data_IF_854071570881
#
_entry.id   IF_854071570881
#
_cell.length_a   1.000
_cell.length_b   1.000
_cell.length_c   1.000
_cell.angle_alpha   90.00
_cell.angle_beta   90.00
_cell.angle_gamma   90.00
#
_symmetry.space_group_name_H-M   'P 1'
#
loop_
_entity.id
_entity.type
_entity.pdbx_description
1 polymer ?
#
# COMPACT_ATOMS: atom_id res chain seq x y z
N UNK A 1 -15.22 -7.14 2.98
CA UNK A 1 -13.30 -7.20 3.49
C UNK A 1 -12.97 -7.78 2.17
N UNK A 2 -12.98 -8.49 1.17
CA UNK A 2 -12.82 -9.07 0.00
C UNK A 2 -12.00 -7.99 -1.13
N UNK A 3 -13.19 -6.78 -1.54
CA UNK A 3 -12.92 -5.39 -2.00
C UNK A 3 -12.63 -4.92 -1.86
N UNK A 4 -11.99 -4.63 -0.03
CA UNK A 4 -11.06 -3.08 0.75
C UNK A 4 -9.95 -4.30 0.43
N UNK A 5 -9.46 -5.66 0.54
CA UNK A 5 -7.95 -6.05 0.30
C UNK A 5 -7.40 -6.01 -0.71
N UNK A 6 -8.30 -5.91 -1.75
CA UNK A 6 -8.14 -5.63 -3.00
C UNK A 6 -7.67 -4.53 -3.74
N UNK A 7 -8.46 -3.66 -2.84
CA UNK A 7 -8.35 -2.09 -2.77
C UNK A 7 -6.86 -1.61 -2.40
N UNK A 8 -6.95 -1.94 -1.33
CA UNK A 8 -5.56 -1.74 -0.54
C UNK A 8 -4.24 -2.70 -1.28
N UNK A 9 -4.55 -3.43 -1.73
CA UNK A 9 -3.18 -4.64 -2.75
C UNK A 9 -2.83 -3.72 -3.72
N UNK A 10 -4.24 -3.39 -4.39
CA UNK A 10 -3.35 -2.33 -5.74
C UNK A 10 -2.57 -1.11 -5.35
N UNK A 11 -2.80 -0.27 -4.26
CA UNK A 11 -2.21 0.75 -4.20
C UNK A 11 -0.88 0.92 -3.92
N UNK A 12 0.13 0.47 -3.34
CA UNK A 12 1.46 0.52 -3.98
C UNK A 12 1.72 -0.16 -4.50
N UNK A 13 1.20 -0.87 -5.69
CA UNK A 13 1.33 -1.67 -7.21
C UNK A 13 0.99 -0.15 -7.62
N UNK A 14 0.41 0.75 -8.20
CA UNK A 14 -0.53 1.65 -8.76
C UNK A 14 0.84 2.53 -8.19
N UNK A 15 1.17 3.01 -7.24
CA UNK A 15 2.23 4.00 -6.70
C UNK A 15 3.73 3.57 -7.13
N UNK A 16 4.06 2.61 -7.71
CA UNK A 16 5.46 2.04 -7.91
C UNK A 16 5.35 1.95 -9.63
N UNK A 17 3.93 1.84 -10.18
CA UNK A 17 3.73 2.22 -11.55
C UNK A 17 3.77 3.36 -12.10
N UNK A 18 3.24 4.24 -11.43
CA UNK A 18 3.19 5.58 -11.38
C UNK A 18 4.65 6.10 -11.88
N UNK A 19 5.91 5.72 -10.78
CA UNK A 19 6.81 6.37 -10.17
C UNK A 19 7.40 5.91 -11.33
N UNK A 20 7.85 4.49 -12.22
CA UNK A 20 8.16 3.95 -13.06
C UNK A 20 7.83 4.51 -14.16
N UNK A 21 6.57 5.03 -14.37
CA UNK A 21 6.04 5.77 -15.62
C UNK A 21 6.50 6.87 -15.55
N UNK A 22 6.41 7.99 -14.34
CA UNK A 22 7.16 9.40 -14.58
C UNK A 22 8.97 8.69 -15.11
N UNK A 23 9.60 7.93 -14.63
CA UNK A 23 10.59 7.83 -15.11
C UNK A 23 11.14 7.62 -16.38
N UNK A 24 10.35 6.67 -16.61
CA UNK A 24 10.33 6.74 -18.42
C UNK A 24 9.63 7.48 -19.42
N UNK A 25 9.25 8.58 -18.96
CA UNK A 25 7.97 9.68 -19.78
C UNK A 25 7.00 8.60 -20.72
N UNK A 26 6.75 7.62 -20.10
CA UNK A 26 5.74 6.83 -20.45
C UNK A 26 4.02 7.42 -19.90
N UNK A 27 3.98 8.42 -19.36
CA UNK A 27 2.87 9.27 -18.96
C UNK A 27 2.21 10.34 -20.09
N UNK A 28 2.79 10.46 -21.17
CA UNK A 28 2.69 11.78 -22.25
C UNK A 28 2.58 12.94 -21.89
N UNK A 29 3.60 13.11 -20.69
CA UNK A 29 3.94 14.69 -20.36
C UNK A 29 2.83 15.05 -19.25
N UNK A 30 1.71 13.79 -18.62
CA UNK A 30 1.38 13.78 -17.36
C UNK A 30 2.09 13.79 -15.89
N UNK A 31 3.16 13.12 -15.75
CA UNK A 31 4.16 13.66 -15.06
C UNK A 31 4.68 14.95 -15.26
N UNK A 32 4.18 15.93 -16.06
CA UNK A 32 4.98 17.45 -15.70
C UNK A 32 3.45 18.44 -15.75
N UNK A 33 2.17 17.51 -15.04
CA UNK A 33 0.81 18.38 -15.04
C UNK A 33 0.75 18.41 -13.45
N UNK A 34 0.34 19.27 -13.09
CA UNK A 34 0.10 19.67 -11.85
C UNK A 34 -1.18 18.60 -11.16
N UNK A 35 -2.17 18.04 -12.02
CA UNK A 35 -3.16 16.67 -11.86
C UNK A 35 -2.38 15.65 -11.90
N UNK A 36 -0.95 15.06 -12.42
CA UNK A 36 -0.01 14.02 -12.05
C UNK A 36 0.75 14.02 -10.77
N UNK A 37 1.07 15.29 -10.54
CA UNK A 37 1.87 16.07 -9.15
C UNK A 37 0.79 15.39 -7.97
N UNK A 38 -0.63 15.99 -8.05
CA UNK A 38 -1.62 15.82 -6.93
C UNK A 38 -2.25 14.50 -6.71
N UNK A 39 -1.82 13.85 -7.62
CA UNK A 39 -2.53 12.33 -7.82
C UNK A 39 -1.46 11.03 -7.10
N UNK A 40 -0.30 11.53 -7.34
CA UNK A 40 0.87 10.87 -6.85
C UNK A 40 1.26 11.41 -5.43
N UNK A 41 1.11 12.44 -4.78
CA UNK A 41 1.08 12.92 -3.38
C UNK A 41 -0.16 12.45 -2.88
N UNK A 42 -1.25 12.41 -3.65
CA UNK A 42 -2.18 11.81 -2.81
C UNK A 42 -2.27 10.26 -2.37
N UNK A 43 -1.44 9.34 -3.52
CA UNK A 43 -1.02 8.40 -3.42
C UNK A 43 -0.29 7.67 -2.38
N UNK A 44 0.86 8.76 -2.09
CA UNK A 44 1.79 8.65 -1.06
C UNK A 44 1.61 8.67 0.23
N UNK A 45 0.65 9.81 0.44
CA UNK A 45 -0.14 9.89 1.83
C UNK A 45 -0.91 8.87 2.01
N UNK A 46 -2.34 8.52 1.05
CA UNK A 46 -2.94 7.63 1.26
C UNK A 46 -2.66 5.84 1.58
N UNK A 47 -2.06 5.59 0.84
CA UNK A 47 -0.99 4.13 0.76
C UNK A 47 -1.09 3.82 2.27
N UNK A 48 -0.25 4.28 2.77
CA UNK A 48 0.07 3.81 4.25
C UNK A 48 -1.27 3.72 5.17
N UNK A 49 -1.61 4.67 4.78
CA UNK A 49 -2.85 4.48 6.12
C UNK A 49 -3.70 3.67 5.67
N UNK A 50 -4.40 3.06 4.15
CA UNK A 50 -4.95 2.26 3.90
C UNK A 50 -4.39 0.62 4.51
N UNK A 51 -3.47 0.30 3.91
CA UNK A 51 -2.22 -0.79 4.07
C UNK A 51 -2.06 -0.91 5.87
N UNK A 52 -2.38 0.15 6.79
CA UNK A 52 -1.96 0.06 8.11
C UNK A 52 -3.29 -0.29 8.62
N UNK A 53 -5.01 0.52 8.50
CA UNK A 53 -5.68 0.07 8.42
C UNK A 53 -5.96 -1.71 8.14
N UNK A 54 -5.88 -1.98 6.71
CA UNK A 54 -5.95 -3.07 6.61
C UNK A 54 -5.00 -4.24 7.73
N UNK A 55 -4.00 -4.27 8.12
CA UNK A 55 -2.99 -4.91 9.01
C UNK A 55 -3.70 -5.10 10.28
N UNK A 56 -4.55 -3.21 10.94
CA UNK A 56 -5.01 -3.40 12.33
C UNK A 56 -6.20 -4.69 12.18
N UNK A 57 -6.86 -4.52 10.86
CA UNK A 57 -8.14 -5.38 10.70
C UNK A 57 -7.72 -6.91 10.64
N UNK A 58 -6.94 -6.83 10.37
CA UNK A 58 -6.52 -8.49 10.29
C UNK A 58 -5.96 -9.12 11.24
N UNK A 59 -4.97 -8.34 12.12
CA UNK A 59 -4.08 -8.56 13.64
C UNK A 59 -5.86 -8.96 14.21
N UNK A 60 -6.33 -7.98 14.49
CA UNK A 60 -8.00 -7.91 15.53
C UNK A 60 -8.42 -9.31 14.91
N UNK A 61 -8.77 -9.39 14.10
CA UNK A 61 -9.39 -10.71 13.36
C UNK A 61 -8.72 -11.82 13.62
N UNK A 62 -7.43 -11.90 13.68
CA UNK A 62 -6.84 -13.30 13.83
C UNK A 62 -6.69 -13.12 15.52
N UNK A 63 -6.37 -11.97 15.94
CA UNK A 63 -7.11 -12.63 17.56
C UNK A 63 -8.27 -13.04 17.99
N UNK A 64 -9.28 -12.77 17.43
CA UNK A 64 -10.60 -12.45 17.56
C UNK A 64 -10.86 -14.28 17.39
N UNK A 65 -10.16 -14.85 15.89
CA UNK A 65 -10.35 -16.15 16.04
C UNK A 65 -9.26 -16.85 16.81
N UNK A 66 -8.16 -16.27 16.69
CA UNK A 66 -7.71 -17.41 18.00
C UNK A 66 -7.81 -17.61 19.34
N UNK A 67 -8.99 -16.76 19.80
CA UNK A 67 -9.20 -16.53 20.95
C UNK A 67 -10.75 -17.62 21.15
N UNK A 68 -11.10 -18.32 20.03
CA UNK A 68 -12.56 -19.00 19.87
C UNK A 68 -12.19 -20.05 19.37
N UNK A 69 -11.01 -20.68 18.38
CA UNK A 69 -10.46 -21.96 17.95
C UNK A 69 -9.35 -21.64 17.36
N UNK A 70 -7.99 -22.05 18.28
CA UNK A 70 -6.78 -21.49 18.65
C UNK A 70 -6.42 -22.79 16.91
N UNK A 71 -6.66 -23.78 17.25
CA UNK A 71 -6.16 -25.12 15.81
C UNK A 71 -6.21 -24.29 14.74
N UNK A 72 -7.49 -23.82 14.13
CA UNK A 72 -8.01 -23.88 13.05
C UNK A 72 -7.34 -22.26 11.99
N UNK A 73 -6.65 -21.44 13.01
CA UNK A 73 -6.95 -20.13 12.77
C UNK A 73 -5.19 -20.37 11.70
N UNK A 74 -4.59 -19.38 10.58
CA UNK A 74 -4.06 -19.34 9.77
C UNK A 74 -3.37 -17.92 9.89
N UNK A 75 -2.24 -17.79 9.97
CA UNK A 75 -1.30 -16.30 9.99
C UNK A 75 -1.52 -15.70 8.61
N UNK A 76 -1.65 -16.56 7.57
CA UNK A 76 -1.89 -16.34 6.25
C UNK A 76 -2.12 -14.70 6.19
N UNK A 77 -3.60 -14.19 6.40
CA UNK A 77 -3.85 -12.68 5.90
C UNK A 77 -3.21 -11.62 6.64
N UNK A 78 -3.43 -12.19 8.23
CA UNK A 78 -1.99 -11.37 8.88
C UNK A 78 -0.52 -10.99 8.08
N UNK A 79 -0.06 -11.89 7.87
CA UNK A 79 1.42 -12.42 7.41
C UNK A 79 1.10 -11.40 5.52
N UNK A 80 -0.16 -11.18 4.81
CA UNK A 80 0.01 -10.81 3.76
C UNK A 80 -0.40 -9.29 3.77
N UNK A 81 -1.33 -9.04 5.02
CA UNK A 81 -0.98 -7.63 5.55
C UNK A 81 -0.24 -6.40 6.16
N UNK A 82 1.03 -7.43 6.75
CA UNK A 82 2.21 -6.78 7.16
C UNK A 82 3.37 -6.61 6.07
N UNK A 83 2.79 -7.79 5.03
CA UNK A 83 3.82 -7.55 3.69
C UNK A 83 3.64 -6.25 2.95
N UNK A 84 2.45 -6.14 2.69
CA UNK A 84 2.35 -5.08 1.58
C UNK A 84 2.10 -3.47 2.72
N UNK A 85 1.75 -3.25 3.98
CA UNK A 85 2.37 -2.70 4.83
C UNK A 85 3.93 -2.00 4.71
N UNK A 86 4.73 -3.35 4.87
CA UNK A 86 6.11 -2.78 4.38
C UNK A 86 6.36 -2.40 3.43
N UNK A 87 5.98 -3.35 2.26
CA UNK A 87 6.38 -3.03 0.76
C UNK A 87 5.95 -1.26 0.44
N UNK A 88 4.50 -0.96 1.24
CA UNK A 88 4.32 0.40 0.87
C UNK A 88 5.29 1.87 1.65
N UNK A 89 5.32 1.32 2.97
CA UNK A 89 6.62 2.24 3.60
C UNK A 89 7.86 2.37 3.23
N UNK A 90 8.17 0.72 2.74
CA UNK A 90 9.52 0.82 1.57
C UNK A 90 9.26 1.62 0.46
N UNK A 91 8.35 2.02 -0.18
CA UNK A 91 7.81 2.47 -1.44
C UNK A 91 8.40 4.13 -0.91
N UNK A 92 7.07 4.41 0.14
CA UNK A 92 7.26 5.73 0.26
C UNK A 92 8.68 6.38 0.73
N UNK A 93 9.05 5.54 1.49
CA UNK A 93 10.85 5.72 2.38
C UNK A 93 11.90 5.87 1.29
N UNK A 94 11.69 5.33 -0.19
CA UNK A 94 12.98 5.52 -1.42
C UNK A 94 11.99 6.83 -2.19
N UNK A 95 10.83 7.04 -2.30
CA UNK A 95 10.69 8.35 -2.65
C UNK A 95 10.99 9.39 -1.82
N UNK A 96 10.93 9.43 -0.77
CA UNK A 96 11.73 10.65 0.41
C UNK A 96 12.90 11.42 -0.12
N UNK A 97 13.36 9.94 -0.42
CA UNK A 97 15.44 10.13 -0.18
C UNK A 97 15.57 10.35 -1.62
N UNK A 98 14.76 10.21 -2.79
CA UNK A 98 14.96 11.04 -4.03
C UNK A 98 14.62 12.31 -4.14
N UNK A 99 13.41 13.08 -3.07
CA UNK A 99 13.15 14.29 -3.16
C UNK A 99 14.48 15.12 -2.32
N UNK A 100 15.71 14.31 -1.84
CA UNK A 100 16.32 14.83 -0.63
C UNK A 100 17.43 15.23 -1.34
N UNK A 101 17.45 14.83 -2.23
CA UNK A 101 19.11 14.94 -3.23
C UNK A 101 18.42 16.32 -4.06
#
# INVERSE_FOLDING_TARGET
MIIFRLYVITLPQTLLLLLLAAQFDLMGGWNHSEAGFHALILLFLTAPIFTLVLLVLELVRYRKQYRQQPDQVTFLWPGVALFICLETLSINLFILTQFRM
#
